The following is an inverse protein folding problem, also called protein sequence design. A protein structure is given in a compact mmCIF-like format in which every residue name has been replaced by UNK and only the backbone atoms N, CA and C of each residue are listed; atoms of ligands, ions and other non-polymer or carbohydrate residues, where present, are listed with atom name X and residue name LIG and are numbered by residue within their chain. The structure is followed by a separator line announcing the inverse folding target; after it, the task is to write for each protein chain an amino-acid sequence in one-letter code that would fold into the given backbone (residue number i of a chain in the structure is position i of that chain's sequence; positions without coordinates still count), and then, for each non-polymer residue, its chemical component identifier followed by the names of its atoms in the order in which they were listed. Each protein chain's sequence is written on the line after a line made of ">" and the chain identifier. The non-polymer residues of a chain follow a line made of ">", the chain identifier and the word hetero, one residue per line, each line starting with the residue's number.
data_IF_779587188060
#
_entry.id   IF_779587188060
#
_cell.length_a   1.000
_cell.length_b   1.000
_cell.length_c   1.000
_cell.angle_alpha   90.00
_cell.angle_beta   90.00
_cell.angle_gamma   90.00
#
_symmetry.space_group_name_H-M   'P 1'
#
loop_
_entity.id
_entity.type
_entity.pdbx_description
1 polymer ?
#
# COMPACT_ATOMS: atom_id res chain seq x y z
N UNK A 1 -17.20 61.03 -7.58
CA UNK A 1 -16.86 59.48 -7.89
C UNK A 1 -15.10 59.03 -8.23
N UNK A 2 -14.79 58.18 -6.49
CA UNK A 2 -13.75 57.66 -6.51
C UNK A 2 -14.16 56.89 -5.73
N UNK A 3 -15.30 56.56 -4.81
CA UNK A 3 -15.53 55.45 -4.02
C UNK A 3 -16.20 54.25 -4.23
N UNK A 4 -16.91 54.63 -5.76
CA UNK A 4 -17.49 53.05 -6.28
C UNK A 4 -16.35 52.59 -6.86
N UNK A 5 -15.66 53.12 -7.35
CA UNK A 5 -13.95 52.20 -8.30
C UNK A 5 -13.30 51.46 -7.03
N UNK A 6 -13.28 52.06 -5.85
CA UNK A 6 -12.46 51.31 -4.35
C UNK A 6 -13.33 50.35 -3.99
N UNK A 7 -14.17 50.55 -4.03
CA UNK A 7 -15.73 49.00 -3.80
C UNK A 7 -15.19 47.83 -4.74
N UNK A 8 -15.19 48.08 -5.68
CA UNK A 8 -15.17 47.56 -6.91
C UNK A 8 -14.09 46.40 -6.65
N UNK A 9 -12.78 47.21 -6.63
CA UNK A 9 -11.65 46.84 -6.28
C UNK A 9 -11.49 45.68 -4.71
N UNK A 10 -11.81 46.33 -3.97
CA UNK A 10 -12.30 45.61 -3.22
C UNK A 10 -13.05 44.02 -2.89
N UNK A 11 -14.08 44.40 -3.68
CA UNK A 11 -14.91 42.97 -3.66
C UNK A 11 -14.04 41.77 -4.71
N UNK A 12 -13.07 42.40 -5.71
CA UNK A 12 -12.43 41.88 -7.13
C UNK A 12 -11.54 41.05 -5.95
N UNK A 13 -10.81 41.64 -5.21
CA UNK A 13 -9.84 40.96 -4.41
C UNK A 13 -10.15 39.72 -3.28
N UNK A 14 -11.35 40.47 -2.69
CA UNK A 14 -12.39 39.22 -1.93
C UNK A 14 -12.19 37.71 -2.70
N UNK A 15 -13.18 38.34 -3.65
CA UNK A 15 -13.66 36.94 -4.31
C UNK A 15 -12.41 36.30 -5.31
N UNK A 16 -11.09 36.97 -5.59
CA UNK A 16 -10.08 35.81 -6.21
C UNK A 16 -9.59 35.21 -4.64
N UNK A 17 -9.59 36.06 -3.44
CA UNK A 17 -9.26 35.07 -2.51
C UNK A 17 -9.53 34.00 -1.96
N UNK A 18 -10.91 34.20 -1.90
CA UNK A 18 -11.51 32.95 -2.28
C UNK A 18 -11.44 31.63 -2.95
N UNK A 19 -11.20 32.37 -4.20
CA UNK A 19 -11.12 31.63 -5.19
C UNK A 19 -9.62 30.58 -5.02
N UNK A 20 -8.80 31.41 -4.15
CA UNK A 20 -7.62 30.75 -3.95
C UNK A 20 -7.39 29.51 -2.59
N UNK A 21 -8.17 30.18 -1.94
CA UNK A 21 -8.29 29.11 -0.43
C UNK A 21 -9.22 27.96 -0.80
N UNK A 22 -10.55 27.56 -2.08
CA UNK A 22 -11.09 26.92 -2.21
C UNK A 22 -10.34 25.97 -2.80
N UNK A 23 -9.16 26.55 -3.93
CA UNK A 23 -8.24 25.42 -4.72
C UNK A 23 -7.34 24.83 -3.97
N UNK A 24 -6.92 25.57 -2.49
CA UNK A 24 -5.95 24.88 -1.89
C UNK A 24 -6.50 23.84 -1.28
N UNK A 25 -7.84 23.90 -0.72
CA UNK A 25 -8.76 23.02 0.11
C UNK A 25 -9.07 21.69 -0.61
N UNK A 26 -8.74 21.97 -2.25
CA UNK A 26 -8.95 20.88 -2.95
C UNK A 26 -8.12 19.70 -3.19
N UNK A 27 -6.73 20.51 -3.15
CA UNK A 27 -5.33 20.03 -3.20
C UNK A 27 -4.63 19.40 -2.38
N UNK A 28 -5.14 19.14 -1.22
CA UNK A 28 -4.80 18.09 -0.27
C UNK A 28 -5.27 17.08 -0.15
N UNK A 29 -5.27 15.56 -1.01
CA UNK A 29 -5.07 14.38 -0.87
C UNK A 29 -4.21 13.97 -2.20
N UNK A 30 -2.70 14.61 -1.60
CA UNK A 30 -2.00 13.45 -2.64
C UNK A 30 -0.35 12.95 -1.63
N UNK A 31 -0.96 12.15 -0.76
CA UNK A 31 -0.02 11.00 -0.68
C UNK A 31 -0.83 10.09 0.61
N UNK A 32 -1.80 8.99 -0.06
CA UNK A 32 -1.60 7.38 0.60
C UNK A 32 -1.06 7.39 -0.76
N UNK A 33 -0.25 6.10 -0.86
CA UNK A 33 0.40 5.33 -1.86
C UNK A 33 0.18 4.11 -1.06
N UNK A 34 -0.59 4.19 -0.12
CA UNK A 34 -1.40 2.62 -0.01
C UNK A 34 -2.13 2.52 -1.32
N UNK A 35 -1.75 1.49 -2.37
CA UNK A 35 -2.31 0.77 -3.58
C UNK A 35 -3.49 -0.12 -2.97
N UNK A 36 -4.70 0.89 -2.93
CA UNK A 36 -5.91 0.54 -2.75
C UNK A 36 -6.43 -1.24 -3.17
N UNK A 37 -5.76 -1.76 -3.41
CA UNK A 37 -6.24 -3.35 -4.36
C UNK A 37 -4.92 -3.91 -3.51
N UNK A 38 -4.03 -4.05 -2.62
CA UNK A 38 -3.56 -4.66 -1.98
C UNK A 38 -3.95 -5.12 -0.21
N UNK A 39 -4.20 -6.87 -0.41
CA UNK A 39 -4.75 -7.34 0.87
C UNK A 39 -3.38 -7.75 1.86
N UNK A 40 -2.77 -7.25 3.37
CA UNK A 40 -1.96 -7.87 3.76
C UNK A 40 -2.28 -9.16 4.92
N UNK A 41 -1.56 -10.34 4.33
CA UNK A 41 -1.67 -11.11 4.85
C UNK A 41 -0.50 -11.63 6.01
N UNK A 42 -0.48 -12.49 7.24
CA UNK A 42 0.24 -12.98 7.91
C UNK A 42 0.22 -13.90 8.82
N UNK A 43 0.67 -14.48 9.79
CA UNK A 43 0.32 -15.87 10.79
C UNK A 43 -0.93 -15.57 11.73
N UNK A 44 -1.44 -14.40 11.74
CA UNK A 44 -3.09 -14.03 12.72
C UNK A 44 -4.10 -14.16 12.01
N UNK A 45 -3.82 -14.08 10.22
CA UNK A 45 -4.87 -14.70 9.35
C UNK A 45 -5.12 -16.08 9.25
N UNK A 46 -4.68 -17.00 9.76
CA UNK A 46 -4.77 -18.38 9.51
C UNK A 46 -5.86 -19.36 9.53
N UNK A 47 -6.22 -19.20 9.15
CA UNK A 47 -7.98 -20.22 8.84
C UNK A 47 -9.05 -19.14 8.56
N UNK A 48 -8.36 -17.76 8.11
CA UNK A 48 -9.52 -16.87 7.61
C UNK A 48 -9.72 -17.46 6.18
N UNK A 49 -11.30 -16.63 5.96
CA UNK A 49 -11.45 -16.65 3.92
C UNK A 49 -11.46 -14.53 3.95
N UNK A 50 -10.62 -14.58 3.36
CA UNK A 50 -10.84 -13.34 2.42
C UNK A 50 -11.36 -13.34 0.75
N UNK A 51 -12.05 -12.14 0.67
CA UNK A 51 -12.92 -12.32 -0.42
C UNK A 51 -12.44 -11.06 -1.09
N UNK A 52 -11.99 -11.44 -2.09
CA UNK A 52 -11.43 -9.70 -3.41
C UNK A 52 -11.94 -10.13 -4.78
N UNK A 53 -11.57 -8.78 -6.09
CA UNK A 53 -11.70 -8.94 -6.97
C UNK A 53 -10.66 -9.46 -7.76
N UNK A 54 -10.83 -9.80 -8.73
CA UNK A 54 -9.96 -9.87 -9.76
C UNK A 54 -9.21 -8.46 -10.16
N UNK A 55 -7.72 -8.94 -10.05
CA UNK A 55 -7.00 -7.45 -10.32
C UNK A 55 -6.09 -7.19 -8.76
N UNK A 56 -6.72 -7.88 -7.62
CA UNK A 56 -6.45 -7.88 -6.14
C UNK A 56 -4.95 -7.78 -6.26
N UNK A 57 -4.33 -7.25 -5.71
CA UNK A 57 -2.62 -8.42 -4.93
C UNK A 57 -2.84 -8.63 -3.64
N UNK A 58 -2.11 -9.95 -3.38
CA UNK A 58 -2.13 -10.12 -1.60
C UNK A 58 -0.98 -10.29 -1.55
N UNK A 59 -0.45 -9.66 -0.19
CA UNK A 59 0.69 -9.97 -0.01
C UNK A 59 1.11 -10.66 1.32
N UNK A 60 1.57 -11.94 1.28
CA UNK A 60 1.59 -13.05 2.19
C UNK A 60 3.12 -12.62 2.87
N UNK A 61 3.42 -12.47 4.28
CA UNK A 61 4.73 -12.17 5.15
C UNK A 61 3.82 -13.41 6.37
N UNK A 62 5.24 -13.68 6.06
CA UNK A 62 5.27 -14.90 7.66
C UNK A 62 7.03 -14.67 7.94
N UNK A 63 6.92 -14.75 9.09
CA UNK A 63 8.48 -15.30 9.62
C UNK A 63 8.99 -16.23 9.41
N UNK A 64 10.52 -16.38 8.88
CA UNK A 64 11.11 -17.69 8.71
C UNK A 64 12.45 -17.01 9.23
N UNK A 65 12.83 -18.50 9.55
CA UNK A 65 14.03 -18.93 10.38
C UNK A 65 15.11 -19.85 9.81
N UNK A 66 15.59 -19.66 9.01
CA UNK A 66 16.90 -20.28 7.91
C UNK A 66 17.65 -21.08 8.54
N UNK A 67 18.52 -20.44 10.08
CA UNK A 67 19.18 -21.05 10.99
C UNK A 67 18.91 -22.54 11.35
N UNK A 68 17.48 -22.89 11.79
CA UNK A 68 16.70 -23.50 11.78
C UNK A 68 16.76 -25.24 11.00
N UNK A 69 16.72 -24.59 9.56
CA UNK A 69 17.03 -25.48 8.57
C UNK A 69 15.34 -25.62 7.93
N UNK A 70 14.51 -24.95 8.31
CA UNK A 70 13.07 -25.13 7.58
C UNK A 70 12.98 -24.02 7.47
N UNK A 71 12.09 -23.86 6.16
CA UNK A 71 11.60 -22.71 4.88
C UNK A 71 10.11 -23.25 5.02
N UNK A 72 8.94 -22.13 4.53
CA UNK A 72 7.52 -22.31 4.24
C UNK A 72 8.15 -22.57 2.75
N UNK A 73 6.38 -23.52 2.81
CA UNK A 73 6.42 -23.88 1.50
C UNK A 73 5.37 -23.39 0.88
N UNK A 74 4.74 -22.90 -0.49
CA UNK A 74 3.58 -22.52 -0.79
C UNK A 74 3.03 -23.18 -1.80
N UNK A 75 1.91 -23.21 -1.94
CA UNK A 75 1.01 -24.35 -2.80
C UNK A 75 -0.59 -23.08 -2.96
N UNK A 76 -0.51 -22.70 -4.15
CA UNK A 76 -1.79 -22.28 -4.56
C UNK A 76 -2.71 -23.22 -5.64
N UNK A 77 -3.95 -23.04 -5.55
CA UNK A 77 -4.81 -23.04 -6.99
C UNK A 77 -4.59 -22.47 -7.82
N UNK A 78 -5.42 -22.86 -9.28
CA UNK A 78 -5.50 -21.88 -10.41
C UNK A 78 -5.87 -20.48 -10.03
N UNK A 79 -6.28 -19.31 -11.25
CA UNK A 79 -6.76 -18.10 -10.41
C UNK A 79 -5.74 -17.51 -9.80
N UNK A 80 -4.36 -17.65 -9.25
CA UNK A 80 -3.46 -17.12 -8.47
C UNK A 80 -1.94 -17.05 -8.95
N UNK A 81 -1.72 -15.86 -9.74
CA UNK A 81 -0.12 -15.48 -10.17
C UNK A 81 0.44 -15.35 -9.04
N UNK A 82 1.86 -15.66 -8.62
CA UNK A 82 2.92 -15.08 -8.06
C UNK A 82 3.41 -14.22 -9.18
N UNK A 83 3.54 -13.40 -8.64
CA UNK A 83 4.05 -12.36 -9.36
C UNK A 83 5.58 -11.35 -8.52
N UNK A 84 5.73 -12.25 -7.28
CA UNK A 84 6.81 -11.93 -6.17
C UNK A 84 6.96 -12.88 -5.30
N UNK A 85 8.56 -13.02 -4.82
CA UNK A 85 8.48 -14.28 -3.88
C UNK A 85 9.82 -14.21 -3.36
N UNK A 86 9.90 -13.53 -1.90
CA UNK A 86 11.45 -13.14 -1.59
C UNK A 86 11.68 -13.67 -0.37
N UNK A 87 13.01 -13.65 0.37
CA UNK A 87 12.83 -13.82 1.87
C UNK A 87 14.15 -12.53 2.27
N UNK A 88 13.89 -11.88 3.06
CA UNK A 88 14.36 -10.49 3.35
C UNK A 88 14.53 -10.26 5.08
N UNK A 89 15.42 -9.83 5.93
CA UNK A 89 15.84 -9.37 7.26
C UNK A 89 14.78 -8.05 6.67
N UNK A 90 14.42 -7.72 8.11
CA UNK A 90 13.80 -6.39 8.37
C UNK A 90 14.84 -5.49 8.41
N UNK A 91 14.64 -4.42 7.46
CA UNK A 91 15.23 -3.35 7.16
C UNK A 91 16.13 -2.56 8.48
N UNK A 92 14.98 -2.41 9.99
CA UNK A 92 15.18 -1.76 10.36
C UNK A 92 16.46 -2.44 11.62
N UNK A 93 17.03 -3.58 11.06
CA UNK A 93 18.54 -4.06 11.62
C UNK A 93 19.74 -2.92 11.04
N UNK A 94 20.09 -2.66 11.74
CA UNK A 94 21.26 -1.87 11.28
C UNK A 94 22.28 -2.96 10.43
N UNK A 95 22.53 -3.08 9.50
CA UNK A 95 22.83 -3.72 8.67
C UNK A 95 24.37 -4.62 8.99
N UNK A 96 25.15 -3.68 9.93
CA UNK A 96 26.40 -4.28 10.51
C UNK A 96 25.47 -5.39 12.24
N UNK A 97 23.77 -5.67 12.42
CA UNK A 97 23.88 -6.14 13.73
C UNK A 97 23.16 -7.12 13.18
N UNK A 98 22.71 -7.87 11.85
CA UNK A 98 22.42 -9.38 11.41
C UNK A 98 22.82 -10.32 12.03
N UNK A 99 22.39 -10.49 12.87
CA UNK A 99 23.02 -11.72 14.08
C UNK A 99 22.62 -13.14 13.50
N UNK A 100 23.90 -14.03 13.39
CA UNK A 100 23.67 -15.23 12.86
C UNK A 100 22.26 -16.42 13.80
N UNK A 101 21.27 -16.24 12.73
CA UNK A 101 20.56 -17.15 13.32
C UNK A 101 18.69 -16.41 13.66
N UNK A 102 19.42 -15.46 13.47
CA UNK A 102 17.79 -14.22 13.37
C UNK A 102 17.14 -14.36 12.53
N UNK A 103 15.70 -14.48 12.76
CA UNK A 103 14.49 -14.78 11.60
C UNK A 103 14.35 -13.28 10.93
N UNK A 104 14.01 -13.77 9.65
CA UNK A 104 13.39 -12.97 8.72
C UNK A 104 12.31 -13.12 7.89
N UNK A 105 11.56 -11.84 6.88
CA UNK A 105 10.27 -12.51 6.44
C UNK A 105 10.25 -13.10 5.00
N UNK A 106 9.83 -14.35 4.93
CA UNK A 106 9.16 -14.76 3.78
C UNK A 106 8.28 -13.77 3.54
N UNK A 107 8.20 -13.26 1.89
CA UNK A 107 7.27 -13.13 1.10
C UNK A 107 6.66 -13.55 0.06
N UNK A 108 5.75 -13.64 -0.34
CA UNK A 108 4.84 -14.08 -1.65
C UNK A 108 3.97 -12.38 -1.90
N UNK A 109 3.95 -11.80 -3.21
CA UNK A 109 3.06 -11.42 -3.37
C UNK A 109 2.12 -12.35 -5.01
N UNK A 110 0.95 -11.96 -4.84
CA UNK A 110 0.01 -12.45 -5.76
C UNK A 110 -0.90 -12.45 -5.91
N UNK A 111 -1.12 -12.07 -7.45
CA UNK A 111 -2.05 -11.79 -8.33
C UNK A 111 -3.36 -12.35 -8.48
N UNK A 112 -4.41 -11.97 -8.26
CA UNK A 112 -5.57 -13.00 -8.23
C UNK A 112 -6.24 -12.56 -9.79
N UNK A 113 -6.47 -13.07 -10.83
CA UNK A 113 -6.47 -13.40 -11.74
C UNK A 113 -7.89 -13.60 -12.26
N UNK A 114 -8.70 -12.88 -13.11
CA UNK A 114 -9.72 -12.88 -14.05
C UNK A 114 -10.12 -14.18 -14.48
N UNK A 115 -9.59 -15.16 -15.11
CA UNK A 115 -9.45 -16.09 -15.88
C UNK A 115 -9.95 -17.30 -15.12
N UNK A 116 -10.28 -17.36 -14.02
CA UNK A 116 -11.13 -18.86 -13.52
C UNK A 116 -12.41 -19.19 -13.74
N UNK A 117 -12.57 -18.40 -15.16
CA UNK A 117 -14.22 -18.18 -15.29
C UNK A 117 -14.38 -18.75 -17.60
N UNK A 118 -12.94 -19.33 -17.47
CA UNK A 118 -13.15 -19.92 -18.80
C UNK A 118 -13.56 -21.45 -19.01
#
# INVERSE_FOLDING_TARGET
>A
MRIKGMVLISVVILLILILITLTIHFSINLNDSDNENTIYIDENDNGTNLIAEPGTYINIQLEENPSTGYKWNFSKTDGLEIVNNRFYFEKNIDSKNINEGQPGIREWVLLLNDDDFQ
#
